data_IF_795346916760
#
_entry.id   IF_795346916760
#
_cell.length_a   1.000
_cell.length_b   1.000
_cell.length_c   1.000
_cell.angle_alpha   90.00
_cell.angle_beta   90.00
_cell.angle_gamma   90.00
#
_symmetry.space_group_name_H-M   'P 1'
#
loop_
_entity.id
_entity.type
_entity.pdbx_description
1 polymer ?
#
# COMPACT_ATOMS: atom_id res chain seq x y z
N UNK A 1 -0.62 -29.33 -56.51
CA UNK A 1 -1.09 -28.62 -56.02
C UNK A 1 -0.40 -28.42 -54.21
N UNK A 2 0.48 -27.74 -54.02
CA UNK A 2 1.22 -27.78 -52.59
C UNK A 2 0.51 -26.94 -51.84
N UNK A 3 -0.42 -26.83 -51.15
CA UNK A 3 -0.97 -25.67 -49.80
C UNK A 3 0.44 -25.37 -48.67
N UNK A 4 0.97 -24.55 -48.70
CA UNK A 4 1.81 -24.34 -47.85
C UNK A 4 1.36 -23.51 -46.68
N UNK A 5 1.02 -24.37 -45.38
CA UNK A 5 0.80 -24.08 -44.38
C UNK A 5 1.73 -23.20 -43.59
N UNK A 6 1.02 -21.17 -43.55
CA UNK A 6 1.85 -20.50 -42.64
C UNK A 6 0.88 -20.95 -41.12
N UNK A 7 2.01 -21.12 -40.49
CA UNK A 7 1.96 -21.27 -39.20
C UNK A 7 2.65 -20.12 -38.67
N UNK A 8 1.40 -18.76 -38.58
CA UNK A 8 1.44 -17.33 -37.39
C UNK A 8 1.54 -17.97 -35.85
N UNK A 9 2.93 -17.55 -35.71
CA UNK A 9 3.38 -17.38 -34.05
C UNK A 9 2.90 -16.26 -33.75
N UNK A 10 1.54 -16.31 -32.82
CA UNK A 10 1.42 -15.15 -31.40
C UNK A 10 2.29 -15.74 -30.64
N UNK A 11 3.26 -14.63 -30.82
CA UNK A 11 4.02 -14.00 -29.51
C UNK A 11 3.33 -13.33 -28.58
N UNK A 12 2.88 -14.05 -28.09
CA UNK A 12 1.84 -13.37 -25.91
C UNK A 12 3.54 -12.88 -25.53
N UNK A 13 3.72 -11.36 -25.65
CA UNK A 13 4.38 -10.75 -25.15
C UNK A 13 4.16 -11.03 -23.75
N UNK A 14 5.10 -11.63 -22.56
CA UNK A 14 5.60 -11.81 -21.35
C UNK A 14 5.84 -10.28 -20.77
N UNK A 15 4.49 -9.59 -20.59
CA UNK A 15 4.92 -8.24 -19.62
C UNK A 15 5.96 -8.80 -18.76
N UNK A 16 7.21 -7.69 -19.31
CA UNK A 16 8.43 -7.76 -18.04
C UNK A 16 7.83 -7.38 -16.87
N UNK A 17 8.23 -8.31 -15.66
CA UNK A 17 7.92 -8.19 -14.56
C UNK A 17 7.77 -6.83 -13.60
N UNK A 18 7.36 -5.63 -13.30
CA UNK A 18 7.39 -4.52 -13.15
C UNK A 18 8.11 -4.63 -11.81
N UNK A 19 8.78 -3.49 -11.56
CA UNK A 19 10.26 -3.40 -10.28
C UNK A 19 9.51 -3.12 -9.14
N UNK A 20 9.52 -3.15 -7.83
CA UNK A 20 8.86 -3.13 -6.62
C UNK A 20 8.40 -2.04 -6.63
N UNK A 21 8.98 -0.84 -6.83
CA UNK A 21 8.90 0.58 -6.78
C UNK A 21 7.55 0.55 -7.44
N UNK A 22 7.53 0.28 -8.60
CA UNK A 22 6.48 0.76 -10.07
C UNK A 22 5.17 -0.12 -9.71
N UNK A 23 5.59 -1.36 -8.81
CA UNK A 23 4.51 -2.72 -8.43
C UNK A 23 3.59 -2.06 -7.12
N UNK A 24 4.50 -0.95 -6.35
CA UNK A 24 3.65 -0.17 -4.83
C UNK A 24 3.45 1.43 -5.49
N UNK A 25 3.69 2.07 -6.43
CA UNK A 25 3.12 2.88 -6.91
C UNK A 25 1.49 2.98 -6.73
N UNK A 26 0.68 2.54 -6.97
CA UNK A 26 -0.63 1.96 -6.31
C UNK A 26 -1.06 2.56 -5.52
N UNK A 27 -0.42 2.07 -4.24
CA UNK A 27 -0.33 2.70 -2.48
C UNK A 27 0.21 3.94 -2.11
N UNK A 28 0.20 5.16 -3.35
CA UNK A 28 1.11 6.36 -2.83
C UNK A 28 -0.16 6.97 -2.18
N UNK A 29 -1.18 7.00 -2.14
CA UNK A 29 -2.13 7.65 -1.56
C UNK A 29 -1.87 7.32 0.34
N UNK A 30 -1.12 6.40 0.44
CA UNK A 30 -1.27 5.61 1.77
C UNK A 30 0.20 6.51 2.51
N UNK A 31 1.09 6.90 1.66
CA UNK A 31 1.95 7.79 2.25
C UNK A 31 1.63 8.68 2.42
N UNK A 32 1.48 9.02 4.28
CA UNK A 32 1.41 10.26 5.29
C UNK A 32 0.79 10.01 6.12
N UNK A 33 0.81 10.69 7.58
CA UNK A 33 -0.12 10.25 8.75
C UNK A 33 -1.52 10.37 8.60
N UNK A 34 -2.06 9.45 9.46
CA UNK A 34 -3.46 8.77 9.57
C UNK A 34 -3.68 8.76 11.43
N UNK A 35 -4.83 9.51 10.75
CA UNK A 35 -5.74 9.08 12.79
C UNK A 35 -6.34 7.86 11.83
N UNK A 36 -6.53 6.57 12.98
CA UNK A 36 -7.22 5.64 12.89
C UNK A 36 -8.41 5.51 13.90
N UNK A 37 -9.72 5.05 13.26
CA UNK A 37 -10.53 4.58 14.08
C UNK A 37 -11.49 3.55 13.97
N UNK A 38 -10.82 2.75 15.10
CA UNK A 38 -11.10 1.38 15.09
C UNK A 38 -12.52 0.88 15.70
N UNK A 39 -13.81 -0.21 14.94
CA UNK A 39 -14.42 -0.73 16.05
C UNK A 39 -14.60 -2.27 15.43
N UNK A 40 -14.88 -2.84 16.73
CA UNK A 40 -15.12 -4.22 16.85
C UNK A 40 -16.37 -4.73 15.49
N UNK A 41 -16.37 -5.80 14.75
CA UNK A 41 -16.98 -6.19 14.57
C UNK A 41 -18.77 -6.36 15.88
N UNK A 42 -20.03 -5.90 15.08
CA UNK A 42 -21.19 -6.46 16.14
C UNK A 42 -22.31 -5.49 16.44
N UNK A 43 -22.65 -4.88 17.71
CA UNK A 43 -24.14 -4.42 17.80
C UNK A 43 -23.49 -2.89 18.08
N UNK A 44 -24.65 -1.80 17.75
CA UNK A 44 -24.22 -0.45 18.35
C UNK A 44 -23.00 -0.08 19.60
N UNK A 45 -23.88 -1.20 20.56
CA UNK A 45 -23.68 -1.02 22.63
C UNK A 45 -21.65 -1.40 22.04
N UNK A 46 -21.88 -3.29 21.56
CA UNK A 46 -20.59 -3.69 21.04
C UNK A 46 -19.51 -2.83 20.67
N UNK A 47 -19.63 -2.18 19.69
CA UNK A 47 -18.92 -0.97 19.07
C UNK A 47 -18.72 -0.12 19.68
N UNK A 48 -19.51 0.74 20.57
CA UNK A 48 -19.28 1.71 21.22
C UNK A 48 -18.34 1.95 22.63
N UNK A 49 -18.44 0.53 22.30
CA UNK A 49 -17.17 -0.04 24.09
C UNK A 49 -16.44 -0.62 23.76
N UNK A 50 -15.90 -0.80 22.37
CA UNK A 50 -15.09 -1.82 21.94
C UNK A 50 -14.06 -0.88 20.86
N UNK A 51 -14.56 -0.07 20.80
CA UNK A 51 -13.27 1.22 20.01
C UNK A 51 -12.17 1.46 20.12
N UNK A 52 -11.51 1.85 19.32
CA UNK A 52 -9.92 2.45 19.81
C UNK A 52 -9.94 3.52 18.75
N UNK A 53 -8.36 4.15 18.91
CA UNK A 53 -7.92 4.97 18.39
C UNK A 53 -6.54 4.82 17.94
N UNK A 54 -6.11 5.48 16.87
CA UNK A 54 -4.72 4.44 16.48
C UNK A 54 -3.92 5.81 15.56
N UNK A 55 -2.43 5.87 15.41
CA UNK A 55 -2.07 6.34 14.68
C UNK A 55 -0.78 6.18 13.81
N UNK A 56 -1.51 6.29 12.64
CA UNK A 56 -1.00 5.40 11.70
C UNK A 56 -0.17 6.01 10.60
N UNK A 57 1.56 5.88 10.23
CA UNK A 57 2.22 6.58 9.30
C UNK A 57 2.60 5.41 8.18
N UNK A 58 2.34 5.51 6.93
CA UNK A 58 2.81 4.93 6.28
C UNK A 58 4.54 6.00 5.09
N UNK A 59 5.28 5.39 5.09
CA UNK A 59 6.55 5.62 4.29
C UNK A 59 6.93 4.79 3.02
N UNK A 60 7.98 5.26 2.11
CA UNK A 60 8.80 4.55 1.75
C UNK A 60 9.57 4.21 2.08
N UNK A 61 10.37 3.10 1.76
CA UNK A 61 11.84 2.94 2.50
C UNK A 61 12.24 1.80 0.82
N UNK A 62 13.78 2.24 0.76
CA UNK A 62 14.44 1.89 -0.27
C UNK A 62 15.80 1.61 0.62
N UNK A 63 16.35 0.30 -0.46
CA UNK A 63 17.41 -0.22 -0.09
C UNK A 63 17.95 -1.01 -1.39
N UNK A 64 18.98 -0.41 -1.84
CA UNK A 64 19.51 -0.26 -3.95
C UNK A 64 18.44 -0.66 -4.32
N UNK A 65 17.79 -1.20 -5.04
CA UNK A 65 16.75 -1.57 -6.38
C UNK A 65 15.38 -1.69 -5.52
N UNK A 66 15.45 -2.42 -4.44
CA UNK A 66 14.47 -2.68 -3.48
C UNK A 66 13.74 -1.62 -2.92
N UNK A 67 12.34 -1.44 -3.22
CA UNK A 67 11.48 -0.83 -2.23
C UNK A 67 10.66 -1.58 -1.33
N UNK A 68 9.99 -0.71 -0.67
CA UNK A 68 9.27 -1.41 0.46
C UNK A 68 8.25 -0.07 1.06
N UNK A 69 7.08 -0.15 1.45
CA UNK A 69 6.09 0.84 2.08
C UNK A 69 6.26 -0.12 4.14
N UNK A 70 6.80 0.82 4.66
CA UNK A 70 7.18 0.91 5.89
C UNK A 70 5.93 1.44 6.53
N UNK A 71 4.79 0.97 7.08
CA UNK A 71 4.01 0.66 8.39
C UNK A 71 4.44 1.44 9.82
N UNK A 72 4.11 2.29 10.40
CA UNK A 72 4.46 2.22 11.43
C UNK A 72 2.66 2.89 12.57
N UNK A 73 2.22 1.93 13.63
CA UNK A 73 1.15 2.20 14.65
C UNK A 73 1.54 2.46 15.82
N UNK A 74 1.18 3.21 16.28
CA UNK A 74 0.55 4.00 17.60
C UNK A 74 -0.08 3.86 18.44
N UNK A 75 -0.24 3.54 19.37
CA UNK A 75 -1.45 3.29 20.07
C UNK A 75 -2.66 2.43 19.70
N UNK A 76 -1.43 1.24 19.13
CA UNK A 76 -2.76 0.20 18.08
C UNK A 76 -2.73 -1.16 19.14
N UNK A 77 -4.59 -1.09 18.52
CA UNK A 77 -4.85 -2.19 19.49
C UNK A 77 -4.51 -4.00 19.41
N UNK A 78 -4.22 -3.68 18.22
CA UNK A 78 -3.67 -5.00 17.26
C UNK A 78 -2.31 -5.17 17.26
N UNK A 79 -2.17 -4.22 16.09
CA UNK A 79 -0.62 -4.01 15.31
C UNK A 79 0.05 -2.55 15.99
N UNK A 80 1.51 -2.65 15.68
CA UNK A 80 2.40 -1.96 16.08
C UNK A 80 3.08 -1.27 14.91
N UNK A 81 2.62 -2.03 14.13
CA UNK A 81 3.90 -1.65 12.84
C UNK A 81 4.10 -2.54 11.72
N UNK A 82 4.41 -2.48 10.42
CA UNK A 82 4.64 -3.51 9.27
C UNK A 82 5.08 -3.09 7.99
N UNK A 83 5.30 -3.73 7.19
CA UNK A 83 5.77 -3.62 5.68
C UNK A 83 5.21 -3.98 4.27
N UNK A 84 4.66 -3.15 4.00
CA UNK A 84 4.21 -4.07 2.79
C UNK A 84 5.33 -4.20 1.83
N UNK A 85 5.33 -5.02 1.01
CA UNK A 85 6.08 -5.59 -0.26
C UNK A 85 6.02 -6.06 -1.09
N UNK A 86 6.16 -6.00 -2.77
CA UNK A 86 5.82 -6.87 -3.80
C UNK A 86 6.74 -8.03 -3.92
N UNK A 87 6.19 -9.11 -4.28
CA UNK A 87 6.89 -10.32 -4.57
C UNK A 87 7.16 -10.15 -6.39
N UNK A 88 7.76 -10.39 -6.85
CA UNK A 88 7.80 -10.17 -8.56
C UNK A 88 7.88 -11.61 -9.11
N UNK A 89 8.29 -12.64 -8.24
CA UNK A 89 7.89 -14.00 -9.12
C UNK A 89 6.80 -14.25 -9.40
N UNK A 90 5.46 -14.44 -8.15
CA UNK A 90 4.51 -14.81 -8.14
C UNK A 90 2.96 -13.60 -8.43
N UNK A 91 3.90 -12.12 -8.57
CA UNK A 91 2.94 -11.13 -8.98
C UNK A 91 2.10 -10.93 -7.48
N UNK A 92 2.39 -11.15 -6.65
CA UNK A 92 1.70 -10.88 -5.54
C UNK A 92 2.48 -9.68 -4.32
N UNK A 93 1.34 -9.55 -3.50
CA UNK A 93 2.06 -8.25 -2.10
C UNK A 93 1.97 -9.26 -0.73
N UNK A 94 3.11 -8.99 -0.02
CA UNK A 94 3.04 -9.35 1.14
C UNK A 94 2.98 -8.63 2.56
N UNK A 95 2.15 -8.70 3.58
CA UNK A 95 2.34 -7.87 4.24
C UNK A 95 3.21 -8.57 5.89
N UNK A 96 4.15 -8.08 6.32
CA UNK A 96 4.03 -8.28 7.62
C UNK A 96 3.85 -7.26 8.53
N UNK A 97 3.21 -8.08 9.61
CA UNK A 97 2.62 -6.65 11.02
C UNK A 97 3.13 -7.30 11.81
N UNK A 98 3.65 -6.61 12.65
CA UNK A 98 4.13 -6.26 13.67
C UNK A 98 2.44 -6.45 14.75
N UNK A 99 2.60 -7.85 16.01
CA UNK A 99 1.86 -7.39 16.73
C UNK A 99 1.52 -7.11 18.47
N UNK A 100 1.04 -6.63 18.64
CA UNK A 100 0.97 -6.09 20.31
C UNK A 100 1.43 -7.09 20.42
N UNK A 101 1.49 -8.50 20.72
CA UNK A 101 2.12 -9.09 21.49
C UNK A 101 3.46 -9.77 21.12
N UNK A 102 3.82 -8.90 20.01
CA UNK A 102 5.03 -8.91 20.15
C UNK A 102 6.13 -10.27 18.83
N UNK A 103 4.64 -10.75 18.03
CA UNK A 103 4.46 -11.77 17.15
C UNK A 103 4.17 -11.37 15.53
N UNK A 104 5.10 -11.82 14.53
CA UNK A 104 4.71 -11.24 13.59
C UNK A 104 4.31 -11.79 12.55
N UNK A 105 3.04 -11.43 12.04
CA UNK A 105 2.22 -11.99 11.03
C UNK A 105 2.12 -12.01 9.08
N UNK A 106 2.91 -12.89 8.57
CA UNK A 106 2.85 -12.79 7.25
C UNK A 106 1.18 -13.12 6.11
N UNK A 107 1.11 -12.10 5.75
CA UNK A 107 -0.36 -12.19 4.88
C UNK A 107 -0.10 -12.16 3.13
N UNK A 108 -0.11 -12.59 2.53
CA UNK A 108 0.24 -12.46 0.94
C UNK A 108 -1.44 -12.60 0.23
N UNK A 109 -1.09 -11.61 -0.93
CA UNK A 109 -2.49 -11.66 -1.89
C UNK A 109 -2.20 -10.72 -2.63
N UNK A 110 -3.01 -10.27 -3.85
CA UNK A 110 -3.37 -9.75 -4.50
C UNK A 110 -4.09 -8.07 -4.64
N UNK A 111 -3.46 -7.01 -5.50
CA UNK A 111 -3.80 -6.17 -5.35
C UNK A 111 -5.16 -6.31 -6.58
N UNK A 112 -6.50 -5.49 -6.14
CA UNK A 112 -7.30 -5.89 -7.10
C UNK A 112 -8.43 -4.16 -7.31
N UNK A 113 -9.10 -4.54 -8.53
CA UNK A 113 -9.79 -3.17 -9.02
C UNK A 113 -10.96 -2.92 -8.57
N UNK A 114 -11.53 -1.99 -7.66
CA UNK A 114 -13.18 -2.06 -7.21
C UNK A 114 -14.09 -1.56 -7.94
N UNK A 115 -14.75 -1.62 -8.17
CA UNK A 115 -16.26 -1.24 -9.05
C UNK A 115 -16.25 0.27 -9.33
N UNK A 116 -15.54 1.22 -8.44
CA UNK A 116 -15.48 2.70 -8.36
C UNK A 116 -14.06 2.87 -8.59
N UNK A 117 -13.64 1.75 -9.34
CA UNK A 117 -12.05 2.29 -9.16
C UNK A 117 -11.16 2.22 -8.27
N UNK A 118 -11.87 1.91 -7.11
CA UNK A 118 -11.39 1.93 -5.96
C UNK A 118 -9.83 1.01 -5.65
N UNK A 119 -8.67 0.88 -5.20
CA UNK A 119 -7.19 0.18 -5.55
C UNK A 119 -7.38 -1.01 -3.82
N UNK A 120 -8.02 -1.99 -4.01
CA UNK A 120 -8.83 -3.02 -3.25
C UNK A 120 -7.21 -4.26 -3.23
N UNK A 121 -6.61 -4.17 -1.68
CA UNK A 121 -5.93 -5.01 -1.68
C UNK A 121 -5.98 -6.03 -0.62
N UNK A 122 -6.27 -7.50 -1.14
CA UNK A 122 -6.70 -8.29 -0.43
C UNK A 122 -5.83 -9.37 0.34
N UNK A 123 -5.43 -9.77 1.13
CA UNK A 123 -3.97 -10.16 1.81
C UNK A 123 -4.70 -11.74 2.76
N UNK A 124 -4.16 -12.90 2.68
CA UNK A 124 -4.99 -13.86 3.42
C UNK A 124 -3.09 -14.49 3.91
N UNK A 125 -3.62 -15.34 5.07
CA UNK A 125 -3.09 -15.80 6.21
C UNK A 125 -3.67 -17.02 6.43
N UNK A 126 -3.01 -18.75 6.21
CA UNK A 126 -3.94 -19.61 6.64
C UNK A 126 -3.18 -20.47 8.14
N UNK A 127 -3.78 -20.28 8.72
CA UNK A 127 -3.42 -20.89 9.96
C UNK A 127 -4.17 -22.65 10.25
N UNK A 128 -3.55 -23.03 11.19
CA UNK A 128 -4.31 -24.70 11.69
C UNK A 128 -5.66 -24.47 11.77
N UNK A 129 -6.14 -23.43 11.88
CA UNK A 129 -7.70 -23.39 12.33
C UNK A 129 -8.60 -22.81 11.59
N UNK A 130 -7.88 -21.78 10.98
CA UNK A 130 -9.00 -20.92 10.25
C UNK A 130 -7.47 -19.86 9.11
N UNK A 131 -8.25 -19.51 8.52
CA UNK A 131 -8.10 -18.41 7.05
C UNK A 131 -8.13 -17.19 7.89
N UNK A 132 -7.76 -16.04 7.95
CA UNK A 132 -7.44 -14.58 8.10
C UNK A 132 -6.99 -14.15 7.04
N UNK A 133 -8.24 -13.34 6.84
CA UNK A 133 -7.98 -12.11 5.47
C UNK A 133 -8.27 -10.56 6.14
N UNK A 134 -6.77 -9.93 5.63
CA UNK A 134 -7.06 -8.96 5.40
C UNK A 134 -7.14 -7.90 4.33
N UNK A 135 -8.32 -6.78 4.59
CA UNK A 135 -8.10 -6.11 3.71
C UNK A 135 -8.20 -4.88 3.27
N UNK A 136 -7.67 -4.30 2.79
CA UNK A 136 -7.12 -2.47 2.62
C UNK A 136 -7.92 -1.97 1.20
N UNK A 137 -9.32 -0.64 1.57
CA UNK A 137 -9.82 -0.31 0.50
C UNK A 137 -9.46 1.06 0.34
N UNK A 138 -8.68 1.80 -0.55
CA UNK A 138 -8.18 2.94 -0.69
C UNK A 138 -9.60 3.86 -0.93
N UNK A 139 -10.49 4.89 -0.52
CA UNK A 139 -11.83 5.13 -0.80
C UNK A 139 -11.32 6.33 -1.92
N UNK A 140 -10.43 7.32 -1.05
CA UNK A 140 -9.94 8.56 -1.90
C UNK A 140 -8.51 9.14 -0.97
N UNK A 141 -7.99 9.97 -1.83
CA UNK A 141 -7.03 10.45 -1.43
C UNK A 141 -6.79 11.09 -0.02
N UNK A 142 -7.93 11.30 0.79
CA UNK A 142 -7.63 11.44 2.70
C UNK A 142 -8.66 10.17 3.16
N UNK A 143 -8.73 9.44 2.84
CA UNK A 143 -9.56 8.34 3.83
C UNK A 143 -9.19 6.83 2.96
N UNK A 144 -8.87 5.64 3.75
CA UNK A 144 -8.99 4.30 3.45
C UNK A 144 -9.25 3.49 4.74
N UNK A 145 -9.68 2.22 4.44
CA UNK A 145 -10.59 1.85 5.09
C UNK A 145 -9.23 0.18 5.58
N UNK A 146 -9.35 -0.65 6.28
CA UNK A 146 -8.87 -1.82 6.60
C UNK A 146 -9.56 -2.42 7.53
N UNK A 147 -9.73 -3.55 7.56
CA UNK A 147 -10.52 -4.53 7.75
C UNK A 147 -9.70 -6.44 8.05
N UNK A 148 -10.12 -7.00 9.34
CA UNK A 148 -9.74 -8.17 9.27
C UNK A 148 -11.11 -9.21 9.42
N UNK A 149 -10.92 -9.60 8.83
CA UNK A 149 -12.26 -10.87 8.52
C UNK A 149 -11.29 -12.18 9.09
N UNK A 150 -12.22 -13.10 9.40
CA UNK A 150 -11.71 -14.57 9.52
C UNK A 150 -12.45 -15.67 8.81
N UNK A 151 -12.05 -16.55 8.58
CA UNK A 151 -12.87 -17.62 8.08
C UNK A 151 -12.30 -19.37 8.39
N UNK A 152 -12.58 -19.92 9.82
CA UNK A 152 -12.38 -21.33 9.93
C UNK A 152 -12.48 -22.23 9.07
N UNK A 153 -12.25 -23.54 9.16
CA UNK A 153 -12.14 -24.20 7.88
C UNK A 153 -13.25 -24.85 7.59
N UNK A 154 -14.21 -25.09 8.27
CA UNK A 154 -15.26 -26.09 8.06
C UNK A 154 -16.55 -24.34 7.65
N UNK A 155 -15.91 -23.24 7.93
CA UNK A 155 -17.07 -22.18 7.16
C UNK A 155 -17.16 -21.77 5.85
N UNK A 156 -18.00 -21.54 5.22
CA UNK A 156 -17.99 -20.99 3.41
C UNK A 156 -17.48 -19.56 3.52
N UNK A 157 -17.86 -18.94 4.30
CA UNK A 157 -18.18 -17.25 4.30
C UNK A 157 -16.47 -16.84 5.37
N UNK A 158 -16.21 -15.72 4.84
CA UNK A 158 -15.29 -15.00 5.79
C UNK A 158 -16.23 -13.97 6.82
N UNK A 159 -16.29 -14.07 7.89
CA UNK A 159 -16.91 -12.82 8.97
C UNK A 159 -16.00 -11.89 9.56
N UNK A 160 -16.01 -10.79 9.55
CA UNK A 160 -15.44 -9.53 9.97
C UNK A 160 -15.54 -9.49 11.24
N UNK A 161 -13.83 -9.40 11.93
CA UNK A 161 -13.91 -9.15 13.59
C UNK A 161 -13.78 -7.70 13.92
N UNK A 162 -13.41 -6.95 13.00
CA UNK A 162 -12.96 -5.78 13.09
C UNK A 162 -12.55 -4.92 11.81
N UNK A 163 -12.84 -3.44 12.00
CA UNK A 163 -12.69 -2.38 10.96
C UNK A 163 -11.71 -1.12 11.65
N UNK A 164 -11.32 -0.67 10.62
CA UNK A 164 -10.39 0.20 10.93
C UNK A 164 -10.36 1.40 9.91
N UNK A 165 -10.90 2.62 10.12
CA UNK A 165 -10.93 3.85 9.16
C UNK A 165 -10.24 4.66 9.49
N UNK A 166 -9.22 5.19 8.41
CA UNK A 166 -8.32 5.91 9.03
C UNK A 166 -8.40 7.09 7.87
N UNK A 167 -8.70 8.37 8.31
CA UNK A 167 -8.52 9.78 7.95
C UNK A 167 -7.07 10.41 8.11
N UNK A 168 -7.14 10.82 6.96
CA UNK A 168 -5.43 11.75 6.41
C UNK A 168 -5.50 12.95 7.71
N UNK A 169 -4.73 12.94 8.37
CA UNK A 169 -4.33 14.08 9.00
C UNK A 169 -3.72 15.31 8.09
N UNK A 170 -3.83 16.76 8.82
CA UNK A 170 -4.17 17.39 8.20
C UNK A 170 -4.49 18.44 6.94
N UNK A 171 -5.05 17.37 6.17
CA UNK A 171 -5.69 17.40 4.78
C UNK A 171 -7.57 17.84 5.22
N UNK A 172 -8.09 19.12 4.39
CA UNK A 172 -9.52 19.12 4.93
C UNK A 172 -9.90 18.07 3.78
N UNK A 173 -11.09 17.74 4.02
CA UNK A 173 -12.31 16.46 3.49
C UNK A 173 -12.14 16.94 2.18
N UNK A 174 -11.94 18.21 1.45
CA UNK A 174 -12.54 18.70 0.45
C UNK A 174 -10.94 18.93 -0.82
N UNK A 175 -10.02 18.28 -0.57
CA UNK A 175 -8.98 18.81 -1.27
C UNK A 175 -8.26 17.70 -2.23
N UNK A 176 -9.07 17.43 -3.50
CA UNK A 176 -8.21 16.49 -4.14
C UNK A 176 -6.66 16.94 -4.27
N UNK A 177 -5.86 16.01 -4.65
CA UNK A 177 -4.25 15.73 -4.70
C UNK A 177 -3.84 17.33 -6.06
N UNK A 178 -4.12 18.34 -5.17
CA UNK A 178 -3.54 19.42 -5.05
C UNK A 178 -2.05 19.82 -4.93
N UNK A 179 -1.24 19.51 -5.49
CA UNK A 179 0.88 20.01 -5.17
C UNK A 179 1.14 18.99 -6.55
N UNK A 180 2.78 19.18 -6.20
CA UNK A 180 3.86 18.82 -6.76
C UNK A 180 4.19 17.44 -6.45
N UNK A 181 4.15 16.57 -7.51
CA UNK A 181 4.81 15.25 -7.61
C UNK A 181 6.10 14.78 -6.60
N UNK A 182 6.38 13.86 -6.20
CA UNK A 182 7.23 13.16 -5.67
C UNK A 182 8.08 13.16 -7.04
N UNK A 183 9.52 13.66 -7.03
CA UNK A 183 10.85 12.75 -7.97
C UNK A 183 10.95 11.81 -7.77
N UNK A 184 10.88 11.07 -6.70
CA UNK A 184 11.25 9.37 -6.24
C UNK A 184 10.04 8.70 -6.52
N UNK A 185 9.08 8.57 -6.13
CA UNK A 185 8.14 8.08 -5.67
C UNK A 185 6.97 7.99 -7.07
N UNK A 186 6.83 9.70 -7.06
CA UNK A 186 5.12 9.18 -7.99
C UNK A 186 4.47 10.08 -7.44
N UNK A 187 4.21 9.73 -6.06
CA UNK A 187 3.29 9.86 -5.32
C UNK A 187 2.81 11.79 -4.92
N UNK A 188 1.99 12.24 -4.16
CA UNK A 188 2.42 13.85 -3.74
C UNK A 188 3.28 13.97 -2.61
N UNK A 189 4.11 15.51 -3.36
CA UNK A 189 5.22 15.74 -2.69
C UNK A 189 5.02 16.76 -1.71
N UNK A 190 5.45 16.94 -0.41
CA UNK A 190 4.67 17.29 0.60
C UNK A 190 6.01 17.86 1.36
N UNK A 191 7.34 17.48 1.38
CA UNK A 191 8.53 18.06 1.54
C UNK A 191 9.23 18.85 0.52
N UNK A 192 9.99 19.92 0.51
CA UNK A 192 10.69 20.48 -0.50
C UNK A 192 12.06 19.96 -0.04
N UNK A 193 13.16 19.65 -1.09
CA UNK A 193 14.25 19.31 -1.10
C UNK A 193 15.51 20.38 -2.24
N UNK A 194 15.66 20.66 -1.62
CA UNK A 194 17.11 21.87 -2.54
C UNK A 194 18.04 20.89 -3.01
N UNK A 195 18.24 21.12 -4.59
CA UNK A 195 20.17 20.50 -4.75
C UNK A 195 20.09 21.24 -5.93
N UNK A 196 21.38 21.26 -6.24
CA UNK A 196 22.55 22.59 -7.17
C UNK A 196 21.32 24.06 -7.42
N UNK A 197 20.87 24.46 -6.63
CA UNK A 197 20.06 25.90 -6.86
C UNK A 197 18.36 25.52 -6.84
N UNK A 198 18.39 24.37 -7.53
CA UNK A 198 16.94 24.24 -8.16
C UNK A 198 15.92 23.34 -6.81
N UNK A 199 14.47 23.38 -5.99
CA UNK A 199 13.86 22.83 -5.67
C UNK A 199 12.98 21.81 -6.33
N UNK A 200 13.36 20.45 -5.52
CA UNK A 200 12.37 19.60 -5.65
C UNK A 200 11.46 18.81 -4.70
N UNK A 201 10.34 18.14 -4.61
CA UNK A 201 9.68 17.65 -3.86
C UNK A 201 9.80 16.43 -3.75
N UNK A 202 9.66 15.81 -2.36
CA UNK A 202 9.33 14.51 -2.28
C UNK A 202 7.52 13.89 -1.06
N UNK A 203 7.46 12.91 -1.06
CA UNK A 203 6.41 12.47 -0.17
C UNK A 203 6.81 12.20 1.27
N UNK A 204 7.78 11.40 1.82
CA UNK A 204 8.38 11.44 2.94
C UNK A 204 10.01 10.93 3.08
N UNK A 205 10.33 10.85 4.75
CA UNK A 205 11.42 10.71 4.71
C UNK A 205 12.19 9.67 4.10
N UNK A 206 11.81 8.48 3.78
CA UNK A 206 12.53 7.45 3.28
C UNK A 206 12.64 8.47 1.44
N UNK A 207 12.03 8.91 1.03
CA UNK A 207 11.95 9.53 -0.53
C UNK A 207 13.09 10.48 -0.48
N UNK A 208 13.04 11.14 0.62
CA UNK A 208 13.96 12.32 0.93
C UNK A 208 15.33 11.84 1.10
N UNK A 209 15.73 10.33 1.96
CA UNK A 209 17.01 10.05 2.13
C UNK A 209 17.33 9.61 1.00
N UNK A 210 16.88 8.59 -0.19
CA UNK A 210 16.67 7.93 -1.32
C UNK A 210 17.43 9.27 -2.64
N UNK A 211 16.49 10.15 -2.44
CA UNK A 211 17.00 11.48 -3.48
C UNK A 211 18.32 12.21 -3.03
N UNK A 212 18.37 12.26 -1.63
CA UNK A 212 19.90 12.70 -1.03
C UNK A 212 20.98 11.47 -1.55
N UNK A 213 20.91 9.92 -1.92
CA UNK A 213 21.61 9.28 -1.65
C UNK A 213 21.86 9.42 -3.35
N UNK A 214 21.09 9.96 -4.45
CA UNK A 214 21.32 9.89 -5.81
C UNK A 214 20.63 10.96 -6.49
N UNK A 215 20.56 12.05 -6.38
CA UNK A 215 19.77 13.01 -7.08
C UNK A 215 19.69 12.76 -8.61
N UNK A 216 21.11 12.31 -8.95
CA UNK A 216 21.39 12.38 -10.38
C UNK A 216 20.23 11.44 -11.21
N UNK A 217 19.98 10.27 -10.75
CA UNK A 217 18.92 9.16 -10.90
C UNK A 217 17.71 9.93 -10.96
N UNK A 218 17.33 10.11 -10.25
CA UNK A 218 15.27 10.48 -10.18
C UNK A 218 15.91 12.39 -10.61
N UNK A 219 16.51 12.75 -11.09
CA UNK A 219 16.71 14.49 -11.65
C UNK A 219 16.36 13.88 -13.20
N UNK A 220 17.27 12.59 -14.02
CA UNK A 220 17.41 12.57 -14.86
C UNK A 220 16.21 11.67 -15.61
N UNK A 221 15.57 10.77 -14.63
CA UNK A 221 14.48 10.16 -15.02
C UNK A 221 12.76 11.44 -15.02
N UNK A 222 12.77 12.54 -14.10
CA UNK A 222 11.99 13.45 -13.90
C UNK A 222 12.10 14.12 -15.63
N UNK A 223 13.51 14.45 -16.02
CA UNK A 223 13.44 15.77 -17.52
C UNK A 223 13.23 14.47 -18.34
N UNK A 224 13.57 13.23 -18.73
CA UNK A 224 12.87 11.89 -19.65
C UNK A 224 11.53 12.03 -19.84
N UNK A 225 10.85 12.25 -18.63
CA UNK A 225 9.18 11.96 -18.82
C UNK A 225 8.29 13.37 -18.65
N UNK A 226 9.22 14.41 -19.09
CA UNK A 226 8.41 15.65 -19.53
C UNK A 226 8.89 16.19 -21.13
N UNK A 227 9.59 14.79 -21.62
CA UNK A 227 9.84 15.09 -23.12
C UNK A 227 9.06 14.03 -24.26
#
# INVERSE_FOLDING_TARGET
>A
MFASLILVALSIGAESPKSAKEALQPFNGLIAAWKGTGFPDGTREERAKGFWIEKIEWSWQFQGDAARLKLTIAEGKHYTGGELRYLPKTNDYELNLATTAKTVETYVGKLNEGKQKEVILVLERTTDTQTQQITFTMLHSNRYLYQLSTKPKDAKNFARLYQVGATKEGEPFAEANKGPECIVSGGRGTMSVGYKGKTYYVCCSGCKDELNADPGKYIKIAVEKKK
#
